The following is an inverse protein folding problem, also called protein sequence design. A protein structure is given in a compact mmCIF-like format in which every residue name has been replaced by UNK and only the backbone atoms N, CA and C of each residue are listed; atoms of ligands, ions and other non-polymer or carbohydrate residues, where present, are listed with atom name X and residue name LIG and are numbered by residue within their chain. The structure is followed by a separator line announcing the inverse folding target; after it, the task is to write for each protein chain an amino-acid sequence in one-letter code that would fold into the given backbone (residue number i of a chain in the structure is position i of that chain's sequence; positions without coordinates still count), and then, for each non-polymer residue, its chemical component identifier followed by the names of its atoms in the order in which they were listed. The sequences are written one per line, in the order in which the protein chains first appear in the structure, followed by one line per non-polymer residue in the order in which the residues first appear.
data_IF_275951631046
#
_entry.id   IF_275951631046
#
_cell.length_a   1.000
_cell.length_b   1.000
_cell.length_c   1.000
_cell.angle_alpha   90.00
_cell.angle_beta   90.00
_cell.angle_gamma   90.00
#
_symmetry.space_group_name_H-M   'P 1'
#
loop_
_entity.id
_entity.type
_entity.pdbx_description
1 polymer ?
#
# COMPACT_ATOMS: atom_id res chain seq x y z
N UNK A 1 25.75 3.37 -23.82
CA UNK A 1 26.42 3.08 -23.08
C UNK A 1 25.42 3.46 -21.88
N UNK A 2 25.47 4.80 -21.79
CA UNK A 2 24.74 5.28 -20.72
C UNK A 2 23.29 5.09 -20.73
N UNK A 3 22.68 4.33 -21.56
CA UNK A 3 21.20 3.44 -21.64
C UNK A 3 21.51 2.36 -20.64
N UNK A 4 22.78 1.65 -20.68
CA UNK A 4 23.11 0.46 -19.79
C UNK A 4 23.04 0.57 -18.42
N UNK A 5 24.15 1.67 -18.45
CA UNK A 5 24.73 2.34 -16.96
C UNK A 5 23.47 2.91 -16.35
N UNK A 6 22.28 3.51 -17.22
CA UNK A 6 20.67 3.93 -16.03
C UNK A 6 20.08 2.81 -15.55
N UNK A 7 20.22 1.37 -16.55
CA UNK A 7 19.55 0.48 -16.45
C UNK A 7 20.26 -0.62 -15.23
N UNK A 8 21.40 -0.70 -15.25
CA UNK A 8 22.29 -1.33 -14.47
C UNK A 8 22.09 -0.57 -12.57
N UNK A 9 21.98 1.01 -12.86
CA UNK A 9 20.81 1.85 -11.51
C UNK A 9 20.20 1.48 -11.28
N UNK A 10 19.39 1.88 -12.23
CA UNK A 10 17.70 1.09 -11.97
C UNK A 10 17.50 -0.24 -10.61
N UNK A 11 18.60 -1.47 -11.86
CA UNK A 11 18.15 -2.81 -10.53
C UNK A 11 18.69 -2.72 -9.37
N UNK A 12 20.11 -1.60 -9.31
CA UNK A 12 20.56 -1.91 -7.76
C UNK A 12 19.07 -0.72 -6.69
N UNK A 13 18.54 0.12 -7.49
CA UNK A 13 17.23 0.70 -6.36
C UNK A 13 16.17 -0.61 -6.25
N UNK A 14 16.22 -1.12 -6.95
CA UNK A 14 15.20 -2.67 -7.06
C UNK A 14 15.42 -3.25 -5.95
N UNK A 15 16.32 -4.10 -5.42
CA UNK A 15 17.25 -4.61 -4.94
C UNK A 15 16.78 -4.41 -3.09
N UNK A 16 16.38 -3.22 -2.98
CA UNK A 16 16.20 -2.87 -1.56
C UNK A 16 15.28 -3.66 -1.30
N UNK A 17 15.99 -3.67 0.02
CA UNK A 17 15.36 -4.58 1.49
C UNK A 17 13.73 -4.15 1.69
N UNK A 18 13.19 -3.05 1.30
CA UNK A 18 12.20 -1.81 1.28
C UNK A 18 11.32 -2.63 0.32
N UNK A 19 11.80 -3.25 -0.90
CA UNK A 19 11.36 -2.96 -2.51
C UNK A 19 9.89 -3.48 -2.13
N UNK A 20 8.85 -2.96 -2.51
CA UNK A 20 7.43 -2.73 -3.01
C UNK A 20 7.34 -1.66 -1.96
N UNK A 21 7.67 -1.05 -0.91
CA UNK A 21 6.90 -0.38 0.17
C UNK A 21 6.72 0.91 -1.13
N UNK A 22 7.96 1.46 -1.52
CA UNK A 22 7.86 2.92 -2.47
C UNK A 22 7.45 2.55 -3.95
N UNK A 23 7.11 1.61 -3.93
CA UNK A 23 5.91 1.13 -5.55
C UNK A 23 4.85 2.67 -5.78
N UNK A 24 4.97 2.90 -7.16
CA UNK A 24 3.55 3.63 -7.30
C UNK A 24 2.55 2.60 -6.95
N UNK A 25 1.56 3.44 -6.14
CA UNK A 25 0.37 3.06 -6.29
C UNK A 25 -0.29 2.47 -7.43
N UNK A 26 -0.87 0.97 -7.71
CA UNK A 26 -1.08 0.48 -8.69
C UNK A 26 -2.05 -1.27 -8.28
N UNK A 27 -2.89 -1.13 -9.15
CA UNK A 27 -3.91 -2.54 -9.21
C UNK A 27 -2.26 -3.45 -8.73
N UNK A 28 -2.52 -4.21 -7.85
CA UNK A 28 -1.96 -5.50 -7.65
C UNK A 28 -0.84 -5.29 -6.65
N UNK A 29 -0.23 -4.35 -6.38
CA UNK A 29 0.44 -3.64 -5.22
C UNK A 29 0.89 -4.72 -4.60
N UNK A 30 2.20 -4.75 -4.49
CA UNK A 30 2.59 -5.37 -2.64
C UNK A 30 3.03 -4.14 -1.72
N UNK A 31 2.43 -4.42 -0.75
CA UNK A 31 2.47 -3.15 0.37
C UNK A 31 2.74 -4.08 1.66
N UNK A 32 2.87 -5.04 1.51
CA UNK A 32 2.28 -5.84 2.64
C UNK A 32 4.29 -5.54 3.64
N UNK A 33 4.21 -5.72 4.74
CA UNK A 33 4.44 -5.10 5.85
C UNK A 33 4.97 -3.51 5.75
N UNK A 34 4.88 -2.77 4.68
CA UNK A 34 4.79 -1.92 5.53
C UNK A 34 5.06 -0.84 5.83
N UNK A 35 5.55 0.23 6.26
CA UNK A 35 4.89 1.29 7.28
C UNK A 35 4.92 2.70 6.65
N UNK A 36 3.42 3.17 6.34
CA UNK A 36 3.26 4.47 5.94
C UNK A 36 3.08 5.52 7.32
N UNK A 37 3.62 6.70 6.45
CA UNK A 37 3.72 8.18 7.21
C UNK A 37 2.23 8.13 7.89
N UNK A 38 2.50 8.73 9.43
CA UNK A 38 1.79 8.94 10.22
C UNK A 38 0.51 10.14 9.14
N UNK A 39 -0.31 10.47 9.09
CA UNK A 39 -1.55 11.74 8.46
C UNK A 39 -1.17 11.52 7.00
N UNK A 40 -0.74 10.73 6.18
CA UNK A 40 -0.34 10.38 4.96
C UNK A 40 -2.04 10.44 4.20
N UNK A 41 -2.38 11.26 3.05
CA UNK A 41 -3.72 11.28 2.72
C UNK A 41 -3.29 9.93 1.05
N UNK A 42 -4.29 9.35 1.01
CA UNK A 42 -4.03 8.07 0.42
C UNK A 42 -5.45 8.43 -0.17
N UNK A 43 -6.23 9.17 -0.04
CA UNK A 43 -7.65 9.63 -0.53
C UNK A 43 -7.94 9.47 -1.81
N UNK A 44 -8.62 8.59 -2.25
CA UNK A 44 -8.90 8.00 -3.96
C UNK A 44 -8.01 7.69 -4.73
N UNK A 45 -7.64 7.00 -3.95
CA UNK A 45 -6.23 6.28 -4.47
C UNK A 45 -7.05 4.55 -4.94
N UNK A 46 -6.37 4.11 -6.09
CA UNK A 46 -6.77 2.67 -6.72
C UNK A 46 -5.87 1.53 -6.46
N UNK A 47 -6.20 1.32 -5.54
CA UNK A 47 -5.20 -0.16 -4.97
C UNK A 47 -6.66 -1.58 -4.97
N UNK A 48 -7.05 -1.88 -6.13
CA UNK A 48 -7.81 -3.31 -5.92
C UNK A 48 -6.48 -4.11 -6.12
N UNK A 49 -7.02 -5.67 -5.60
CA UNK A 49 -6.24 -6.77 -5.56
C UNK A 49 -4.74 -6.75 -5.30
N UNK A 50 -4.86 -6.15 -3.84
CA UNK A 50 -2.93 -5.24 -3.59
C UNK A 50 -3.31 -6.08 -2.56
N UNK A 51 -1.75 -6.48 -1.77
CA UNK A 51 -1.24 -6.61 -0.84
C UNK A 51 -1.06 -5.65 0.19
N UNK A 52 -1.90 -5.66 1.55
CA UNK A 52 -1.48 -4.82 2.35
C UNK A 52 -1.76 -5.44 3.69
N UNK A 53 -1.05 -6.70 3.79
CA UNK A 53 -1.51 -7.13 4.75
C UNK A 53 0.03 -7.25 5.77
N UNK A 54 -0.27 -7.12 6.93
CA UNK A 54 0.42 -6.55 8.23
C UNK A 54 1.49 -5.20 7.65
N UNK A 55 0.73 -4.10 7.00
CA UNK A 55 1.01 -2.95 6.71
C UNK A 55 0.69 -2.46 7.65
N UNK A 56 1.07 -1.35 8.50
CA UNK A 56 1.07 0.01 9.28
C UNK A 56 0.57 1.48 8.28
N UNK A 57 -1.00 1.47 9.00
CA UNK A 57 -1.51 3.42 8.21
C UNK A 57 -1.70 3.52 9.21
N UNK A 58 -1.19 4.07 10.22
CA UNK A 58 -1.92 4.84 11.11
C UNK A 58 -2.01 6.63 10.86
N UNK A 59 -3.17 6.92 11.01
CA UNK A 59 -3.51 8.18 10.85
C UNK A 59 -3.59 8.58 9.19
N UNK A 60 -3.79 7.26 8.54
CA UNK A 60 -3.92 7.63 6.88
C UNK A 60 -5.33 8.11 6.91
N UNK A 61 -5.25 8.72 5.49
CA UNK A 61 -6.71 8.65 4.69
C UNK A 61 -6.70 8.39 3.84
N UNK A 62 -8.00 6.61 3.67
CA UNK A 62 -8.17 5.97 2.47
C UNK A 62 -9.19 6.81 1.95
N UNK A 63 -10.37 7.92 2.26
CA UNK A 63 -11.36 8.18 2.31
C UNK A 63 -11.77 7.85 0.49
N UNK A 64 -12.89 7.58 -0.03
CA UNK A 64 -12.77 7.09 -1.24
C UNK A 64 -12.51 6.38 -2.07
N UNK A 65 -11.25 6.03 -1.53
CA UNK A 65 -10.02 4.77 -1.85
C UNK A 65 -10.95 3.03 -2.84
N UNK A 66 -10.17 2.92 -3.94
CA UNK A 66 -11.36 2.12 -4.03
C UNK A 66 -9.80 0.72 -3.95
N UNK A 67 -9.98 -0.01 -3.26
CA UNK A 67 -9.29 -1.74 -2.36
C UNK A 67 -9.79 -2.58 -2.64
N UNK A 68 -11.09 -2.90 -3.41
CA UNK A 68 -11.71 -3.80 -4.15
C UNK A 68 -10.45 -4.95 -3.98
N UNK A 69 -10.90 -6.44 -3.65
CA UNK A 69 -10.30 -7.54 -3.52
C UNK A 69 -8.97 -7.54 -2.86
N UNK A 70 -8.82 -6.99 -1.68
CA UNK A 70 -7.49 -6.95 -1.35
C UNK A 70 -6.77 -7.36 -0.23
N UNK A 71 -6.14 -7.78 0.98
CA UNK A 71 -5.97 -8.41 1.55
C UNK A 71 -5.07 -7.16 2.70
N UNK A 72 -5.78 -7.09 3.52
CA UNK A 72 -5.37 -6.33 4.63
C UNK A 72 -5.51 -6.86 6.41
N UNK A 73 -5.30 -8.17 6.35
CA UNK A 73 -5.26 -9.21 7.31
C UNK A 73 -4.04 -8.55 7.87
N UNK A 74 -4.58 -8.66 9.55
CA UNK A 74 -3.45 -8.20 10.21
C UNK A 74 -2.97 -6.73 10.34
N UNK A 75 -3.24 -6.08 9.61
CA UNK A 75 -2.86 -4.44 9.25
C UNK A 75 -3.71 -3.42 10.35
N UNK A 76 -3.00 -2.23 10.60
CA UNK A 76 -2.93 -1.51 11.90
C UNK A 76 -3.42 -0.24 10.77
N UNK A 77 -4.45 0.20 11.48
CA UNK A 77 -5.24 1.34 11.03
C UNK A 77 -5.79 2.10 11.91
N UNK A 78 -5.13 2.59 12.58
CA UNK A 78 -5.60 3.16 13.97
C UNK A 78 -5.40 4.71 13.76
N UNK A 79 -6.99 5.20 13.79
CA UNK A 79 -7.15 6.82 13.56
C UNK A 79 -7.30 6.68 12.43
N UNK A 80 -7.52 6.23 11.41
CA UNK A 80 -7.20 6.14 10.01
C UNK A 80 -9.32 6.17 9.56
N UNK A 81 -9.14 7.25 8.65
CA UNK A 81 -10.38 6.96 7.55
C UNK A 81 -10.75 6.25 6.45
N UNK A 82 -11.93 5.84 6.14
CA UNK A 82 -12.65 5.32 4.98
C UNK A 82 -13.40 5.50 4.62
N UNK A 83 -14.01 6.94 4.94
CA UNK A 83 -15.38 7.15 4.33
C UNK A 83 -15.34 7.09 2.90
N UNK A 84 -16.29 6.08 2.30
CA UNK A 84 -16.90 5.78 1.12
C UNK A 84 -15.67 5.26 0.45
N UNK A 85 -15.07 4.13 1.13
CA UNK A 85 -13.65 3.49 0.45
C UNK A 85 -14.81 2.39 0.05
N UNK A 86 -14.17 1.97 -0.98
CA UNK A 86 -15.02 0.51 -1.37
C UNK A 86 -13.75 -0.89 -1.20
N UNK A 87 -13.94 -1.82 -0.18
CA UNK A 87 -14.16 -2.35 0.07
C UNK A 87 -13.72 -4.37 -0.70
N UNK A 88 -14.94 -4.33 -1.17
CA UNK A 88 -15.68 -5.08 -2.00
C UNK A 88 -14.62 -6.35 -1.73
N UNK A 89 -15.27 -7.12 -1.28
CA UNK A 89 -14.35 -8.75 -1.39
C UNK A 89 -12.80 -8.39 -0.60
N UNK A 90 -12.57 -7.63 0.15
CA UNK A 90 -11.28 -7.30 0.80
C UNK A 90 -11.30 -8.63 2.06
N UNK A 91 -10.22 -8.81 2.42
CA UNK A 91 -10.32 -9.52 4.01
C UNK A 91 -9.57 -8.19 4.82
N UNK A 92 -10.44 -8.18 5.74
CA UNK A 92 -10.37 -7.62 7.24
C UNK A 92 -10.05 -8.40 8.23
N UNK A 93 -9.26 -9.57 7.86
CA UNK A 93 -9.13 -10.28 9.26
C UNK A 93 -8.09 -9.93 10.48
N UNK A 94 -8.68 -9.59 11.54
CA UNK A 94 -8.10 -9.46 12.74
C UNK A 94 -7.03 -8.10 12.61
N UNK A 95 -7.64 -6.57 11.80
CA UNK A 95 -7.06 -5.94 11.40
C UNK A 95 -7.12 -4.81 13.06
N UNK A 96 -6.23 -3.95 13.56
CA UNK A 96 -5.89 -2.95 14.45
C UNK A 96 -7.37 -1.69 13.79
N UNK A 97 -8.19 -1.16 14.98
CA UNK A 97 -8.19 -0.09 14.51
C UNK A 97 -8.14 0.93 15.83
#
# INVERSE_FOLDING_TARGET
MKKLFFIIFFLILSSNANAGCDDPITDGVDYSKCKFSDGQDLQGTFLPNSNLSFASFIQVNFDKSIMMNSDLTFGTFSESSFIRANLYESNLGEIIL
#
